data_IF_740080166611
#
_entry.id   IF_740080166611
#
_cell.length_a   1.000
_cell.length_b   1.000
_cell.length_c   1.000
_cell.angle_alpha   90.00
_cell.angle_beta   90.00
_cell.angle_gamma   90.00
#
_symmetry.space_group_name_H-M   'P 1'
#
loop_
_entity.id
_entity.type
_entity.pdbx_description
1 polymer ?
#
# COMPACT_ATOMS: atom_id res chain seq x y z
N UNK A 1 -7.41 -30.95 35.78
CA UNK A 1 -7.97 -30.32 34.76
C UNK A 1 -7.18 -29.16 34.20
N UNK A 2 -7.00 -29.70 32.83
CA UNK A 2 -5.89 -28.14 32.71
C UNK A 2 -6.85 -27.50 32.32
N UNK A 3 -6.22 -26.01 32.31
CA UNK A 3 -6.77 -25.21 32.19
C UNK A 3 -6.19 -24.90 30.19
N UNK A 4 -7.60 -25.33 30.01
CA UNK A 4 -7.52 -24.55 28.12
C UNK A 4 -7.70 -23.55 27.88
N UNK A 5 -6.31 -22.41 27.72
CA UNK A 5 -6.81 -20.72 27.03
C UNK A 5 -7.10 -21.26 25.80
N UNK A 6 -8.90 -21.00 25.95
CA UNK A 6 -8.86 -20.91 24.38
C UNK A 6 -8.69 -19.89 23.80
N UNK A 7 -7.77 -19.87 22.67
CA UNK A 7 -7.57 -18.51 21.95
C UNK A 7 -8.11 -17.90 21.54
N UNK A 8 -8.04 -16.65 22.30
CA UNK A 8 -9.81 -15.15 22.03
C UNK A 8 -9.10 -14.85 20.62
N UNK A 9 -10.32 -15.02 20.12
CA UNK A 9 -10.93 -14.82 18.88
C UNK A 9 -9.94 -13.33 18.99
N UNK A 10 -8.77 -12.97 18.01
CA UNK A 10 -8.32 -11.69 17.51
C UNK A 10 -9.40 -11.12 17.30
N UNK A 11 -9.45 -9.61 17.57
CA UNK A 11 -10.54 -9.02 17.01
C UNK A 11 -10.78 -8.45 15.72
N UNK A 12 -11.15 -8.65 14.90
CA UNK A 12 -11.30 -8.78 13.11
C UNK A 12 -11.73 -7.36 12.93
N UNK A 13 -10.23 -6.59 12.41
CA UNK A 13 -10.50 -5.59 12.12
C UNK A 13 -11.48 -4.96 10.66
N UNK A 14 -12.15 -3.90 11.14
CA UNK A 14 -13.85 -3.57 10.38
C UNK A 14 -13.16 -3.98 8.89
N UNK A 15 -14.08 -4.63 8.44
CA UNK A 15 -13.78 -4.77 7.20
C UNK A 15 -14.22 -3.91 6.10
N UNK A 16 -14.84 -2.68 6.68
CA UNK A 16 -14.68 -1.17 5.76
C UNK A 16 -13.24 -0.30 6.01
N UNK A 17 -12.77 -1.01 7.03
CA UNK A 17 -11.00 -0.21 6.81
C UNK A 17 -10.28 -0.73 6.08
N UNK A 18 -10.37 -2.21 6.12
CA UNK A 18 -9.62 -2.90 5.09
C UNK A 18 -10.14 -2.55 4.03
N UNK A 19 -11.19 -2.78 3.61
CA UNK A 19 -11.51 -2.20 1.92
C UNK A 19 -10.95 -0.53 1.21
N UNK A 20 -10.99 0.02 2.51
CA UNK A 20 -10.56 1.84 2.42
C UNK A 20 -9.09 1.75 2.76
N UNK A 21 -8.13 0.43 3.00
CA UNK A 21 -7.17 0.68 2.81
C UNK A 21 -6.64 -0.22 1.30
N UNK A 22 -7.26 -1.12 0.65
CA UNK A 22 -6.98 -1.58 -0.35
C UNK A 22 -7.47 -0.72 -1.60
N UNK A 23 -8.45 0.28 -1.04
CA UNK A 23 -8.88 0.85 -2.47
C UNK A 23 -7.73 2.15 -2.75
N UNK A 24 -7.39 2.27 -1.34
CA UNK A 24 -6.47 3.77 -0.90
C UNK A 24 -4.82 2.89 -1.91
N UNK A 25 -4.71 1.85 -1.54
CA UNK A 25 -3.60 1.37 -2.29
C UNK A 25 -3.57 0.94 -3.56
N UNK A 26 -4.58 0.51 -4.30
CA UNK A 26 -4.52 0.42 -5.53
C UNK A 26 -4.82 2.03 -6.38
N UNK A 27 -5.23 2.83 -5.48
CA UNK A 27 -5.11 4.12 -6.28
C UNK A 27 -3.74 4.56 -6.55
N UNK A 28 -3.12 4.03 -5.43
CA UNK A 28 -1.33 4.45 -5.44
C UNK A 28 -0.58 4.38 -6.31
N UNK A 29 -0.96 2.33 -6.36
CA UNK A 29 -0.15 1.73 -7.48
C UNK A 29 -0.57 1.97 -8.58
N UNK A 30 -1.84 1.84 -9.38
CA UNK A 30 -2.52 3.10 -10.77
C UNK A 30 -1.64 4.59 -10.99
N UNK A 31 -1.55 5.26 -10.23
CA UNK A 31 -1.10 6.79 -10.06
C UNK A 31 0.38 6.40 -10.02
N UNK A 32 1.19 5.58 -9.28
CA UNK A 32 2.47 5.22 -9.69
C UNK A 32 2.77 5.11 -11.23
N UNK A 33 1.66 3.58 -11.39
CA UNK A 33 2.23 3.44 -12.47
C UNK A 33 1.91 4.78 -14.15
N UNK A 34 0.91 5.50 -13.90
CA UNK A 34 1.03 6.26 -15.01
C UNK A 34 2.06 7.38 -14.90
N UNK A 35 2.82 7.69 -13.46
CA UNK A 35 3.65 8.58 -13.58
C UNK A 35 4.95 8.30 -13.87
N UNK A 36 5.31 6.78 -13.89
CA UNK A 36 6.16 5.86 -14.44
C UNK A 36 5.69 6.35 -16.16
N UNK A 37 4.92 5.88 -16.56
CA UNK A 37 4.70 6.26 -18.27
C UNK A 37 4.92 7.22 -18.70
N UNK A 38 4.45 8.41 -17.58
CA UNK A 38 4.55 9.98 -18.40
C UNK A 38 5.86 9.78 -18.17
N UNK A 39 6.97 9.75 -17.38
CA UNK A 39 8.27 10.33 -16.99
C UNK A 39 8.83 9.25 -17.64
N UNK A 40 8.43 8.24 -18.25
CA UNK A 40 9.12 7.23 -19.46
C UNK A 40 9.29 7.96 -21.10
N UNK A 41 7.92 8.66 -20.85
CA UNK A 41 7.76 9.40 -22.34
C UNK A 41 8.12 10.68 -22.81
N UNK A 42 8.01 11.56 -21.50
CA UNK A 42 8.34 12.57 -21.55
C UNK A 42 9.37 13.01 -21.88
N UNK A 43 9.97 13.94 -23.02
CA UNK A 43 11.54 14.59 -22.56
C UNK A 43 11.53 16.46 -21.99
N UNK A 44 10.35 16.12 -21.14
CA UNK A 44 11.00 17.38 -20.53
C UNK A 44 11.63 17.39 -19.57
N UNK A 45 12.20 18.75 -18.19
CA UNK A 45 13.12 18.67 -17.47
C UNK A 45 12.66 17.79 -15.68
N UNK A 46 11.66 17.78 -16.20
CA UNK A 46 10.41 17.29 -15.00
C UNK A 46 10.73 15.81 -15.30
N UNK A 47 10.73 15.00 -16.00
CA UNK A 47 10.94 13.64 -16.72
C UNK A 47 11.47 12.74 -15.72
N UNK A 48 12.29 13.13 -15.07
CA UNK A 48 13.22 12.48 -14.53
C UNK A 48 12.49 12.13 -12.93
N UNK A 49 11.73 12.92 -12.31
CA UNK A 49 11.45 13.52 -11.60
C UNK A 49 10.71 12.58 -11.49
N UNK A 50 9.36 12.82 -12.22
CA UNK A 50 7.95 12.20 -12.44
C UNK A 50 8.02 10.24 -12.29
N UNK A 51 9.38 9.98 -13.19
CA UNK A 51 9.66 8.80 -13.11
C UNK A 51 10.08 8.14 -11.61
N UNK A 52 10.68 9.03 -11.12
CA UNK A 52 11.17 8.53 -9.69
C UNK A 52 10.02 8.73 -8.39
N UNK A 53 9.29 9.64 -8.95
CA UNK A 53 7.97 9.69 -7.74
C UNK A 53 7.03 8.58 -8.45
N UNK A 54 7.21 8.21 -9.44
CA UNK A 54 5.90 6.77 -9.82
C UNK A 54 6.72 5.82 -9.47
N UNK A 55 7.83 5.62 -9.53
CA UNK A 55 8.55 4.68 -8.49
C UNK A 55 8.52 4.11 -6.66
N UNK A 56 8.47 5.35 -6.34
CA UNK A 56 8.20 6.04 -5.09
C UNK A 56 6.42 5.60 -4.63
N UNK A 57 5.96 5.72 -5.42
CA UNK A 57 4.18 6.12 -5.31
C UNK A 57 4.17 4.56 -5.10
N UNK A 58 4.41 3.71 -6.28
CA UNK A 58 4.12 2.08 -6.72
C UNK A 58 4.93 1.72 -4.82
N UNK A 59 6.06 2.08 -4.85
CA UNK A 59 6.79 1.21 -3.21
C UNK A 59 5.63 1.48 -1.96
N UNK A 60 5.17 2.70 -2.24
CA UNK A 60 4.60 3.00 -0.97
C UNK A 60 2.79 2.47 -0.86
N UNK A 61 2.22 1.97 -2.13
CA UNK A 61 1.45 1.54 -2.11
C UNK A 61 1.27 -0.32 -1.48
N UNK A 62 2.75 -0.91 -1.55
CA UNK A 62 3.08 -1.96 -0.88
C UNK A 62 3.44 -1.74 0.39
N UNK A 63 4.13 -0.97 0.71
CA UNK A 63 4.55 -0.51 2.22
C UNK A 63 3.80 0.31 3.06
N UNK A 64 2.48 1.13 2.59
CA UNK A 64 1.37 1.41 3.50
C UNK A 64 0.87 0.49 4.18
N UNK A 65 0.14 -0.55 3.86
CA UNK A 65 -0.66 -1.80 4.09
C UNK A 65 0.19 -2.62 5.14
N UNK A 66 1.95 -2.69 5.05
CA UNK A 66 2.65 -3.46 6.23
C UNK A 66 2.85 -2.22 7.55
N UNK A 67 2.42 -1.13 7.53
CA UNK A 67 2.52 -0.62 8.94
C UNK A 67 1.68 -0.57 10.07
N UNK A 68 1.26 -2.06 9.98
CA UNK A 68 0.46 -2.37 11.47
C UNK A 68 0.52 -4.35 11.16
N UNK A 69 0.94 -4.53 10.19
CA UNK A 69 1.10 -6.14 10.03
C UNK A 69 2.59 -6.67 11.49
N UNK A 70 3.36 -5.69 12.00
CA UNK A 70 4.43 -5.73 12.96
C UNK A 70 3.83 -5.98 14.22
N UNK A 71 3.61 -7.71 14.88
CA UNK A 71 3.56 -8.70 15.96
C UNK A 71 1.95 -8.23 16.29
N UNK A 72 1.16 -8.94 16.37
CA UNK A 72 0.05 -9.43 16.91
C UNK A 72 0.22 -10.87 17.56
#
# INVERSE_FOLDING_TARGET
MSDFEVARRQKQEPTATLLVRAIFCFALFLGGLALIGIGATDEGASSPYLFVAGILTVGLAFGLPMTGATER
#
